data_IF_082574904027
#
_entry.id   IF_082574904027
#
_cell.length_a   1.000
_cell.length_b   1.000
_cell.length_c   1.000
_cell.angle_alpha   90.00
_cell.angle_beta   90.00
_cell.angle_gamma   90.00
#
_symmetry.space_group_name_H-M   'P 1'
#
loop_
_entity.id
_entity.type
_entity.pdbx_description
1 polymer ?
#
# COMPACT_ATOMS: atom_id res chain seq x y z
N UNK A 1 -1.30 -3.79 27.94
CA UNK A 1 -2.46 -2.21 27.82
C UNK A 1 -3.32 -3.03 27.43
N UNK A 2 -4.42 -2.44 28.21
CA UNK A 2 -5.97 -2.76 28.09
C UNK A 2 -6.43 -2.08 27.07
N UNK A 3 -7.44 -3.13 26.33
CA UNK A 3 -8.24 -2.69 25.16
C UNK A 3 -8.86 -1.02 25.33
N UNK A 4 -9.13 -0.52 26.56
CA UNK A 4 -9.62 0.67 27.00
C UNK A 4 -8.63 1.52 26.36
N UNK A 5 -7.28 1.53 26.59
CA UNK A 5 -6.20 2.52 26.30
C UNK A 5 -6.09 2.57 24.93
N UNK A 6 -6.85 1.82 24.02
CA UNK A 6 -6.75 2.17 22.16
C UNK A 6 -7.85 3.03 21.84
N UNK A 7 -9.21 3.30 22.85
CA UNK A 7 -10.09 4.25 22.53
C UNK A 7 -9.73 5.41 22.19
N UNK A 8 -8.57 6.22 22.94
CA UNK A 8 -8.54 7.34 22.34
C UNK A 8 -7.49 7.59 20.94
N UNK A 9 -6.54 6.44 20.39
CA UNK A 9 -5.94 6.54 19.79
C UNK A 9 -6.66 6.19 18.85
N UNK A 10 -7.68 5.43 18.70
CA UNK A 10 -9.04 5.16 17.49
C UNK A 10 -9.42 6.64 17.14
N UNK A 11 -9.83 7.51 18.01
CA UNK A 11 -10.69 8.37 18.13
C UNK A 11 -10.08 9.06 17.37
N UNK A 12 -8.91 9.76 17.87
CA UNK A 12 -8.22 10.64 17.29
C UNK A 12 -7.43 10.28 15.65
N UNK A 13 -6.67 9.16 15.48
CA UNK A 13 -6.93 8.47 14.44
C UNK A 13 -7.71 8.68 13.25
N UNK A 14 -9.52 8.53 13.51
CA UNK A 14 -10.47 9.03 12.77
C UNK A 14 -10.63 10.09 12.53
N UNK A 15 -10.54 10.82 12.75
CA UNK A 15 -10.84 12.31 12.58
C UNK A 15 -10.25 13.14 10.92
N UNK A 16 -8.94 12.82 11.02
CA UNK A 16 -8.23 12.75 9.72
C UNK A 16 -9.32 12.07 8.41
N UNK A 17 -9.19 10.91 8.76
CA UNK A 17 -10.34 9.72 7.87
C UNK A 17 -11.26 10.35 7.08
N UNK A 18 -12.03 10.81 8.21
CA UNK A 18 -13.37 11.32 8.26
C UNK A 18 -13.11 12.73 7.17
N UNK A 19 -12.04 13.75 7.58
CA UNK A 19 -11.73 14.83 6.93
C UNK A 19 -11.32 14.85 5.55
N UNK A 20 -10.50 13.91 5.35
CA UNK A 20 -10.00 13.12 4.03
C UNK A 20 -10.73 12.65 3.14
N UNK A 21 -11.93 11.94 3.44
CA UNK A 21 -12.86 11.38 2.82
C UNK A 21 -13.89 12.36 2.27
N UNK A 22 -14.20 13.39 3.42
CA UNK A 22 -15.45 14.76 3.03
C UNK A 22 -14.08 15.26 1.72
N UNK A 23 -13.22 15.97 1.84
CA UNK A 23 -12.81 16.73 0.96
C UNK A 23 -12.97 15.54 -0.97
N UNK A 24 -12.04 14.41 -0.62
CA UNK A 24 -12.58 13.72 -2.05
C UNK A 24 -13.71 13.53 -2.06
N UNK A 25 -14.73 13.14 -1.18
CA UNK A 25 -16.24 12.96 -1.87
C UNK A 25 -16.70 14.26 -2.08
N UNK A 26 -16.43 15.05 -1.78
CA UNK A 26 -16.80 16.64 -2.42
C UNK A 26 -16.01 17.08 -3.82
N UNK A 27 -15.02 16.45 -3.93
CA UNK A 27 -13.99 16.39 -5.30
C UNK A 27 -15.00 15.93 -6.47
N UNK A 28 -15.80 14.60 -6.11
CA UNK A 28 -16.25 13.73 -7.25
C UNK A 28 -17.74 14.32 -7.00
N UNK A 29 -18.34 15.46 -6.77
CA UNK A 29 -19.80 16.21 -6.94
C UNK A 29 -20.24 15.10 -5.98
N UNK A 30 -19.96 14.26 -5.08
CA UNK A 30 -20.81 12.85 -4.85
C UNK A 30 -21.11 12.98 -3.08
N UNK A 31 -22.07 13.06 -2.74
CA UNK A 31 -22.48 13.04 -1.25
C UNK A 31 -21.11 11.78 -0.96
N UNK A 32 -20.61 12.13 0.45
CA UNK A 32 -20.19 11.24 1.39
C UNK A 32 -21.42 9.91 1.59
N UNK A 33 -21.41 8.99 0.49
CA UNK A 33 -22.14 7.88 0.59
C UNK A 33 -21.73 7.01 2.08
N UNK A 34 -22.18 6.99 3.34
CA UNK A 34 -21.31 6.39 4.63
C UNK A 34 -21.61 4.31 3.92
N UNK A 35 -22.61 3.88 3.38
CA UNK A 35 -21.80 2.93 2.93
C UNK A 35 -20.62 3.13 2.08
N UNK A 36 -20.87 3.29 1.07
CA UNK A 36 -19.81 3.48 0.10
C UNK A 36 -18.20 3.83 0.82
N UNK A 37 -18.25 4.73 1.59
CA UNK A 37 -17.17 5.18 2.11
C UNK A 37 -16.82 4.14 3.64
N UNK A 38 -17.50 3.58 4.55
CA UNK A 38 -17.29 2.61 5.12
C UNK A 38 -17.05 1.53 4.71
N UNK A 39 -17.66 0.72 3.60
CA UNK A 39 -16.67 -0.19 2.93
C UNK A 39 -15.60 -0.15 2.86
N UNK A 40 -15.28 1.05 2.00
CA UNK A 40 -13.78 1.57 1.56
C UNK A 40 -12.98 1.33 2.37
N UNK A 41 -13.50 2.11 3.54
CA UNK A 41 -12.54 1.89 5.08
C UNK A 41 -12.39 0.90 6.06
N UNK A 42 -13.36 0.08 5.81
CA UNK A 42 -13.03 -1.52 6.57
C UNK A 42 -12.64 -2.60 5.36
N UNK A 43 -12.50 -2.48 3.92
CA UNK A 43 -11.77 -3.32 3.05
C UNK A 43 -10.41 -2.58 3.01
N UNK A 44 -9.75 -1.07 3.36
CA UNK A 44 -8.84 -0.75 3.19
C UNK A 44 -8.21 -0.99 4.73
N UNK A 45 -8.50 -0.96 6.07
CA UNK A 45 -8.33 -1.55 7.46
C UNK A 45 -7.81 -3.09 7.00
N UNK A 46 -9.10 -3.88 6.78
CA UNK A 46 -8.57 -5.69 6.55
C UNK A 46 -7.05 -5.69 5.12
N UNK A 47 -6.72 -5.05 4.57
CA UNK A 47 -5.53 -5.00 3.50
C UNK A 47 -4.65 -4.97 3.96
N UNK A 48 -4.48 -4.04 5.85
CA UNK A 48 -3.35 -4.47 6.40
C UNK A 48 -2.83 -5.44 6.79
N UNK A 49 -4.06 -6.32 7.32
CA UNK A 49 -3.91 -7.93 8.61
C UNK A 49 -3.02 -9.09 7.73
N UNK A 50 -2.69 -9.26 5.97
CA UNK A 50 -1.88 -9.73 5.61
C UNK A 50 -0.42 -9.60 5.70
N UNK A 51 -0.49 -8.22 6.17
CA UNK A 51 0.86 -7.25 5.67
C UNK A 51 1.53 -7.58 7.23
N UNK A 52 0.88 -6.78 8.64
CA UNK A 52 1.33 -6.98 9.77
C UNK A 52 1.70 -8.54 10.22
N UNK A 53 0.14 -9.75 10.18
CA UNK A 53 1.13 -10.82 10.41
C UNK A 53 1.52 -11.72 9.44
N UNK A 54 2.49 -11.14 8.61
CA UNK A 54 3.13 -11.61 7.45
C UNK A 54 3.02 -13.03 8.11
N UNK A 55 4.70 -13.12 9.45
CA UNK A 55 5.06 -13.58 10.09
C UNK A 55 4.46 -15.05 10.51
N UNK A 56 3.13 -14.50 10.97
CA UNK A 56 2.08 -15.16 11.70
C UNK A 56 1.55 -16.75 10.77
N UNK A 57 1.14 -15.77 9.44
CA UNK A 57 0.66 -16.21 8.28
C UNK A 57 1.62 -17.47 7.49
N UNK A 58 2.73 -17.29 7.39
CA UNK A 58 4.18 -17.95 6.77
C UNK A 58 4.30 -19.00 8.09
N UNK A 59 4.10 -18.59 9.27
CA UNK A 59 4.64 -19.84 10.32
C UNK A 59 3.05 -20.80 10.26
N UNK A 60 1.71 -20.54 10.39
CA UNK A 60 0.83 -21.11 9.76
C UNK A 60 0.65 -22.23 8.84
N UNK A 61 1.10 -21.31 7.48
CA UNK A 61 1.39 -22.00 6.74
C UNK A 61 2.98 -23.34 5.92
N UNK A 62 3.87 -22.79 7.30
CA UNK A 62 4.92 -23.67 7.18
C UNK A 62 5.98 -23.29 6.17
N UNK A 63 5.58 -21.75 5.80
CA UNK A 63 6.38 -21.40 5.21
C UNK A 63 7.42 -20.22 5.78
N UNK A 64 7.71 -20.25 7.46
CA UNK A 64 8.33 -19.86 7.49
C UNK A 64 9.99 -19.31 7.09
N UNK A 65 10.68 -20.73 6.28
CA UNK A 65 11.57 -20.33 5.51
C UNK A 65 11.86 -19.35 4.19
N UNK A 66 10.68 -19.04 3.76
CA UNK A 66 10.36 -17.93 2.70
C UNK A 66 10.12 -16.83 3.29
N UNK A 67 10.12 -16.08 4.57
CA UNK A 67 9.64 -14.90 4.97
C UNK A 67 10.90 -13.97 4.49
N UNK A 68 10.34 -13.50 2.94
CA UNK A 68 10.78 -12.35 2.59
C UNK A 68 11.79 -11.34 3.30
N UNK A 69 11.11 -10.70 4.53
CA UNK A 69 11.80 -9.77 5.35
C UNK A 69 12.98 -10.63 6.56
N UNK A 70 13.26 -11.64 6.52
CA UNK A 70 13.99 -12.21 7.00
C UNK A 70 15.29 -12.60 6.20
N UNK A 71 14.91 -13.44 4.76
CA UNK A 71 15.94 -13.52 4.17
C UNK A 71 16.69 -12.02 3.47
N UNK A 72 15.91 -10.87 3.33
CA UNK A 72 16.83 -9.52 2.70
C UNK A 72 17.67 -9.82 3.99
N UNK A 73 17.91 -9.99 4.78
CA UNK A 73 18.66 -9.62 6.44
C UNK A 73 19.68 -10.46 6.42
N UNK A 74 19.16 -12.08 5.50
CA UNK A 74 20.53 -13.00 6.52
C UNK A 74 21.48 -12.94 4.65
N UNK A 75 20.82 -11.95 3.92
CA UNK A 75 21.95 -11.88 2.75
C UNK A 75 21.89 -13.05 1.71
N UNK A 76 20.92 -14.28 2.12
CA UNK A 76 20.67 -15.13 0.80
C UNK A 76 20.68 -15.30 -0.29
N UNK A 77 21.02 -16.82 -0.86
CA UNK A 77 21.07 -16.79 -2.10
C UNK A 77 19.44 -15.79 -3.19
N UNK A 78 20.46 -15.50 -3.90
CA UNK A 78 18.78 -14.37 -4.66
C UNK A 78 18.11 -15.05 -5.52
N UNK A 79 18.42 -16.38 -5.97
CA UNK A 79 16.79 -16.88 -6.25
C UNK A 79 16.07 -17.17 -5.23
N UNK A 80 16.53 -17.68 -3.73
CA UNK A 80 15.74 -18.13 -2.79
C UNK A 80 14.60 -16.19 -2.10
N UNK A 81 15.56 -15.43 -2.11
CA UNK A 81 14.78 -14.17 -1.97
C UNK A 81 13.64 -13.94 -3.35
N UNK A 82 14.13 -14.29 -4.55
CA UNK A 82 13.38 -14.30 -5.76
C UNK A 82 11.70 -14.87 -5.75
N UNK A 83 11.80 -16.58 -4.98
CA UNK A 83 11.15 -17.24 -4.79
C UNK A 83 9.86 -16.45 -3.62
N UNK A 84 10.84 -16.26 -2.73
CA UNK A 84 10.19 -15.39 -1.40
C UNK A 84 8.99 -14.55 -1.67
N UNK A 85 9.53 -13.55 -2.89
CA UNK A 85 8.88 -12.70 -2.73
C UNK A 85 7.43 -13.22 -3.55
N UNK A 86 7.40 -14.07 -4.25
CA UNK A 86 6.90 -14.35 -5.00
C UNK A 86 5.94 -15.19 -4.19
N UNK A 87 6.03 -15.81 -3.55
CA UNK A 87 5.26 -16.76 -1.67
C UNK A 87 4.24 -15.61 -1.39
N UNK A 88 5.73 -14.55 -1.35
CA UNK A 88 4.80 -13.27 -0.36
C UNK A 88 3.64 -12.90 -1.13
N UNK A 89 3.57 -12.19 -2.05
CA UNK A 89 2.68 -11.63 -3.00
C UNK A 89 1.37 -12.36 -2.97
N UNK A 90 1.69 -14.18 -3.44
CA UNK A 90 0.66 -14.88 -3.45
C UNK A 90 -0.16 -15.26 -1.71
N UNK A 91 0.09 -14.92 -0.78
CA UNK A 91 -0.37 -15.22 0.54
C UNK A 91 -1.04 -13.90 0.51
N UNK A 92 -0.07 -12.93 0.21
CA UNK A 92 -1.07 -11.70 0.84
C UNK A 92 -2.53 -11.71 0.10
N UNK A 93 -2.56 -11.70 -1.68
CA UNK A 93 -3.49 -11.97 -2.42
C UNK A 93 -4.26 -13.16 -2.26
N UNK A 94 -4.62 -14.04 -2.13
CA UNK A 94 -4.78 -15.22 -1.02
C UNK A 94 -5.51 -14.77 -0.10
N UNK A 95 -5.21 -14.10 1.10
CA UNK A 95 -5.27 -14.09 2.05
C UNK A 95 -6.34 -12.58 2.32
N UNK A 96 -6.27 -11.72 1.13
CA UNK A 96 -7.25 -10.56 1.36
C UNK A 96 -8.26 -11.47 0.27
N UNK A 97 -7.99 -12.05 -0.45
CA UNK A 97 -9.68 -12.81 -1.26
C UNK A 97 -10.41 -13.88 -0.48
N UNK A 98 -9.80 -14.68 0.92
CA UNK A 98 -10.58 -15.13 1.49
C UNK A 98 -11.29 -14.20 2.61
N UNK A 99 -10.84 -13.37 2.72
CA UNK A 99 -11.00 -12.10 4.31
C UNK A 99 -12.47 -11.55 3.51
N UNK A 100 -12.15 -11.11 2.27
CA UNK A 100 -13.42 -10.45 1.21
C UNK A 100 -14.51 -11.42 0.85
N UNK A 101 -14.23 -12.88 0.55
CA UNK A 101 -15.35 -14.00 0.30
C UNK A 101 -16.07 -13.46 1.69
N UNK A 102 -15.59 -13.51 2.94
CA UNK A 102 -16.84 -13.89 3.61
C UNK A 102 -17.05 -12.25 4.36
N UNK A 103 -17.01 -11.19 4.17
CA UNK A 103 -17.18 -9.94 3.83
C UNK A 103 -18.53 -9.27 2.87
N UNK A 104 -17.43 -9.31 1.89
CA UNK A 104 -18.09 -8.64 0.45
C UNK A 104 -19.09 -9.36 -0.01
N UNK A 105 -19.37 -10.60 0.38
CA UNK A 105 -20.20 -11.48 -0.49
C UNK A 105 -20.84 -11.33 -1.78
N UNK A 106 -20.17 -11.15 -2.86
CA UNK A 106 -20.74 -10.37 -4.07
C UNK A 106 -20.05 -10.72 -5.17
N UNK A 107 -20.98 -11.17 -6.21
CA UNK A 107 -20.62 -11.68 -7.92
C UNK A 107 -19.44 -12.36 -8.08
N UNK A 108 -18.83 -13.98 -7.37
CA UNK A 108 -17.53 -14.17 -7.61
C UNK A 108 -17.33 -14.34 -9.11
N UNK A 109 -18.31 -14.80 -9.94
CA UNK A 109 -17.86 -15.10 -10.95
C UNK A 109 -17.17 -13.97 -11.91
N UNK A 110 -17.81 -13.20 -12.00
CA UNK A 110 -17.52 -11.31 -12.39
C UNK A 110 -15.99 -10.96 -12.07
N UNK A 111 -16.08 -11.25 -10.67
CA UNK A 111 -14.67 -10.34 -9.64
C UNK A 111 -13.48 -11.54 -10.25
N UNK A 112 -13.52 -13.03 -10.46
CA UNK A 112 -13.19 -13.88 -10.02
C UNK A 112 -12.26 -13.84 -11.19
N UNK A 113 -12.20 -13.86 -12.68
CA UNK A 113 -11.86 -13.37 -13.73
C UNK A 113 -10.68 -12.12 -14.08
N UNK A 114 -11.23 -11.64 -13.39
CA UNK A 114 -10.14 -9.84 -13.15
C UNK A 114 -9.29 -10.22 -12.01
N UNK A 115 -9.79 -10.87 -10.89
CA UNK A 115 -8.72 -11.23 -10.07
C UNK A 115 -7.57 -11.92 -10.36
N UNK A 116 -8.06 -13.42 -10.88
CA UNK A 116 -7.07 -14.17 -11.55
C UNK A 116 -6.02 -13.36 -12.87
N UNK A 117 -6.62 -12.64 -13.47
CA UNK A 117 -5.76 -11.73 -14.61
C UNK A 117 -5.05 -10.44 -13.44
N UNK A 118 -5.18 -10.11 -12.44
CA UNK A 118 -4.85 -9.09 -11.97
C UNK A 118 -3.29 -9.95 -11.19
N UNK A 119 -3.68 -10.63 -10.48
CA UNK A 119 -2.58 -11.48 -9.85
C UNK A 119 -1.52 -11.81 -10.63
N UNK A 120 -2.17 -12.46 -12.00
CA UNK A 120 -0.31 -12.98 -13.14
C UNK A 120 -0.24 -11.61 -13.14
N UNK A 121 -0.36 -10.52 -13.33
CA UNK A 121 0.01 -9.05 -13.84
C UNK A 121 1.08 -8.72 -12.56
N UNK A 122 0.77 -9.09 -11.46
CA UNK A 122 1.41 -8.57 -10.20
C UNK A 122 2.86 -9.48 -9.86
N UNK A 123 2.06 -10.93 -9.98
CA UNK A 123 3.34 -12.08 -10.33
C UNK A 123 4.42 -11.70 -10.63
N UNK A 124 3.64 -11.31 -12.25
CA UNK A 124 5.01 -11.08 -13.06
C UNK A 124 5.76 -9.76 -13.01
N UNK A 125 5.53 -9.00 -12.47
CA UNK A 125 5.76 -7.59 -11.56
C UNK A 125 6.91 -7.89 -10.90
N UNK A 126 6.45 -9.21 -9.65
CA UNK A 126 7.07 -9.52 -8.89
C UNK A 126 8.51 -10.27 -9.49
N UNK A 127 8.06 -10.82 -9.97
CA UNK A 127 9.67 -11.56 -11.50
C UNK A 127 10.65 -10.54 -11.81
N UNK A 128 9.78 -9.98 -12.52
CA UNK A 128 10.52 -8.54 -13.25
C UNK A 128 10.98 -7.49 -12.04
N UNK A 129 10.89 -7.65 -11.00
CA UNK A 129 11.57 -6.55 -9.89
C UNK A 129 12.64 -7.51 -9.43
N UNK A 130 12.60 -9.08 -9.49
CA UNK A 130 13.70 -9.93 -9.06
C UNK A 130 14.57 -10.37 -10.20
N UNK A 131 14.17 -10.03 -11.27
CA UNK A 131 15.31 -9.81 -12.57
C UNK A 131 15.88 -8.49 -11.86
N UNK A 132 15.64 -7.52 -11.84
CA UNK A 132 15.82 -6.12 -11.43
C UNK A 132 17.56 -6.34 -10.50
N UNK A 133 16.93 -7.11 -9.52
CA UNK A 133 17.11 -7.18 -8.27
C UNK A 133 18.97 -8.05 -8.61
N UNK A 134 18.58 -9.01 -9.36
CA UNK A 134 19.55 -10.20 -10.07
C UNK A 134 20.65 -9.05 -10.47
N UNK A 135 20.53 -8.31 -11.45
CA UNK A 135 21.30 -7.40 -12.25
C UNK A 135 21.68 -6.56 -11.99
N UNK A 136 21.31 -5.77 -10.63
CA UNK A 136 21.66 -4.54 -9.91
C UNK A 136 22.19 -5.11 -8.64
N UNK A 137 21.85 -5.78 -8.16
CA UNK A 137 22.58 -5.90 -6.70
C UNK A 137 24.67 -6.32 -6.98
N UNK A 138 24.65 -7.09 -7.80
CA UNK A 138 26.08 -7.43 -7.70
C UNK A 138 27.22 -6.39 -8.20
N UNK A 139 26.33 -5.01 -9.17
CA UNK A 139 27.17 -3.62 -9.68
C UNK A 139 27.53 -3.18 -8.56
N UNK A 140 27.18 -3.23 -6.87
CA UNK A 140 27.94 -2.97 -5.41
C UNK A 140 27.58 -1.58 -5.65
N UNK A 141 25.65 -0.71 -6.19
CA UNK A 141 25.84 0.41 -5.84
C UNK A 141 25.49 0.87 -4.86
N UNK A 142 25.34 2.00 -3.83
CA UNK A 142 24.81 2.03 -2.94
C UNK A 142 25.42 1.04 -1.79
N UNK A 143 26.53 0.92 -1.83
CA UNK A 143 27.08 -0.26 -0.67
C UNK A 143 28.07 0.57 0.53
N UNK A 144 27.93 1.83 0.63
CA UNK A 144 28.88 2.99 1.74
C UNK A 144 27.51 2.42 2.49
N UNK A 145 28.42 2.43 3.91
CA UNK A 145 28.03 2.64 5.04
C UNK A 145 27.01 3.61 5.00
N UNK A 146 26.07 3.94 5.78
CA UNK A 146 25.32 5.10 6.35
C UNK A 146 25.79 5.78 7.56
N UNK A 147 26.09 7.28 7.22
CA UNK A 147 27.07 7.71 8.43
C UNK A 147 26.08 7.69 9.75
N UNK A 148 26.43 7.00 10.97
CA UNK A 148 25.65 6.74 12.11
C UNK A 148 25.12 5.04 12.80
N UNK A 149 26.35 4.71 11.64
CA UNK A 149 25.89 3.04 12.32
C UNK A 149 24.60 2.12 11.36
N UNK A 150 23.99 2.75 10.54
CA UNK A 150 22.83 2.58 10.10
C UNK A 150 21.35 2.91 10.53
N UNK A 151 20.53 2.26 10.09
CA UNK A 151 18.78 2.84 9.98
C UNK A 151 17.67 2.07 10.81
N UNK A 152 17.27 2.05 11.77
CA UNK A 152 16.95 0.93 12.52
C UNK A 152 15.11 0.78 12.20
N UNK A 153 14.76 0.12 10.93
CA UNK A 153 13.26 -0.11 10.33
C UNK A 153 12.87 -1.46 11.32
N UNK A 154 11.50 -0.75 11.59
CA UNK A 154 10.58 -2.41 12.35
C UNK A 154 11.62 -3.34 13.42
N UNK A 155 12.48 -2.54 13.94
CA UNK A 155 13.48 -2.79 14.99
C UNK A 155 14.90 -3.81 14.48
N UNK A 156 15.21 -3.53 13.47
CA UNK A 156 16.34 -4.25 12.29
C UNK A 156 17.02 -2.84 12.15
N UNK A 157 18.54 -3.36 12.06
CA UNK A 157 19.32 -1.72 11.48
C UNK A 157 19.93 -2.30 10.03
N UNK A 158 19.80 -1.59 9.12
CA UNK A 158 19.98 -1.78 7.88
C UNK A 158 21.41 -0.49 7.37
N UNK A 159 22.19 -1.23 7.75
CA UNK A 159 23.79 -0.69 7.19
C UNK A 159 24.18 -0.43 6.15
N UNK A 160 23.16 -0.45 5.04
CA UNK A 160 23.18 0.38 3.50
C UNK A 160 22.37 0.88 3.03
N UNK A 161 22.47 2.06 1.98
CA UNK A 161 21.39 2.62 1.48
C UNK A 161 20.97 1.46 0.10
N UNK A 162 21.67 0.44 -0.30
CA UNK A 162 21.12 -0.19 -1.11
C UNK A 162 19.95 -1.23 -0.71
N UNK A 163 20.20 -1.70 0.52
CA UNK A 163 19.55 -2.92 1.85
C UNK A 163 18.05 -1.43 1.89
N UNK A 164 18.40 -0.50 2.14
CA UNK A 164 16.82 0.16 2.84
C UNK A 164 16.37 0.45 1.55
N UNK A 165 17.10 0.72 0.29
CA UNK A 165 16.25 0.76 -1.32
C UNK A 165 15.37 -0.67 -1.16
N UNK A 166 16.26 -1.40 -1.40
CA UNK A 166 15.49 -2.89 -1.51
C UNK A 166 14.09 -2.89 -0.69
N UNK A 167 14.40 -2.98 0.64
CA UNK A 167 13.54 -3.57 1.57
C UNK A 167 12.53 -2.11 1.38
N UNK A 168 12.28 -0.84 1.32
CA UNK A 168 10.99 -0.06 0.84
C UNK A 168 10.36 -0.55 -0.84
N UNK A 169 11.24 -1.07 -1.59
CA UNK A 169 10.31 -1.03 -2.62
C UNK A 169 9.35 -2.58 -2.02
N UNK A 170 10.01 -3.59 -1.71
CA UNK A 170 9.44 -5.14 -1.20
C UNK A 170 8.30 -4.13 -0.37
N UNK A 171 7.93 -3.45 0.52
CA UNK A 171 7.10 -2.87 1.56
C UNK A 171 6.14 -2.18 0.22
N UNK A 172 6.65 -1.35 -0.48
CA UNK A 172 6.14 -0.98 -1.37
C UNK A 172 5.19 -1.73 -2.11
N UNK A 173 5.89 -2.90 -2.72
CA UNK A 173 5.20 -3.97 -3.68
C UNK A 173 4.13 -4.30 -3.01
N UNK A 174 4.17 -4.80 -1.39
CA UNK A 174 3.18 -5.40 -0.77
C UNK A 174 2.27 -4.80 -0.39
N UNK A 175 2.32 -3.60 -0.09
CA UNK A 175 1.01 -2.32 0.57
C UNK A 175 0.81 -2.24 -1.05
N UNK A 176 0.97 -1.64 -2.14
CA UNK A 176 0.45 -1.32 -3.05
C UNK A 176 -0.49 -2.62 -3.63
N UNK A 177 0.05 -3.92 -4.00
CA UNK A 177 -0.67 -4.83 -4.03
C UNK A 177 -1.82 -5.03 -3.57
N UNK A 178 -1.58 -5.12 -1.58
CA UNK A 178 -2.68 -5.42 -0.85
C UNK A 178 -4.14 -4.64 -1.19
N UNK A 179 -3.75 -3.09 -0.94
CA UNK A 179 -4.28 -2.01 -1.54
C UNK A 179 -5.56 -2.39 -2.88
N UNK A 180 -4.89 -2.73 -3.83
CA UNK A 180 -5.51 -2.91 -4.87
C UNK A 180 -6.10 -4.24 -4.60
N UNK A 181 -6.46 -5.17 -4.57
CA UNK A 181 -6.65 -6.45 -4.28
C UNK A 181 -7.96 -6.18 -3.32
N UNK A 182 -8.05 -5.36 -2.50
CA UNK A 182 -8.93 -4.30 -1.53
C UNK A 182 -10.17 -3.80 -2.67
N UNK A 183 -9.65 -3.05 -3.41
CA UNK A 183 -10.30 -2.22 -4.39
C UNK A 183 -11.17 -3.41 -5.22
N UNK A 184 -10.67 -4.57 -5.31
CA UNK A 184 -11.16 -5.42 -6.61
C UNK A 184 -12.14 -6.33 -6.11
N UNK A 185 -11.99 -6.72 -4.59
CA UNK A 185 -13.16 -7.18 -3.71
C UNK A 185 -14.30 -6.47 -2.79
N UNK A 186 -13.97 -4.94 -2.28
CA UNK A 186 -14.93 -4.29 -2.36
C UNK A 186 -15.66 -3.34 -3.16
N UNK A 187 -15.12 -2.85 -4.41
CA UNK A 187 -15.85 -1.95 -5.08
C UNK A 187 -15.63 -2.81 -6.50
N UNK A 188 -14.61 -3.47 -7.10
CA UNK A 188 -15.28 -3.75 -8.47
C UNK A 188 -16.49 -3.62 -9.15
N UNK A 189 -17.39 -4.08 -8.67
CA UNK A 189 -19.17 -4.46 -9.34
C UNK A 189 -19.38 -2.53 -9.19
N UNK A 190 -19.23 -1.52 -8.57
CA UNK A 190 -19.12 -0.52 -8.67
C UNK A 190 -18.55 0.64 -9.30
N UNK A 191 -17.51 -0.14 -9.97
CA UNK A 191 -16.50 1.05 -10.91
C UNK A 191 -17.63 0.52 -12.02
N UNK A 192 -18.02 2.70 -12.54
CA UNK A 192 -18.62 2.26 -14.22
C UNK A 192 -17.96 3.83 -14.49
N UNK A 193 -16.87 4.22 -13.87
CA UNK A 193 -16.14 5.69 -14.31
C UNK A 193 -14.76 5.39 -13.13
N UNK A 194 -13.91 6.28 -14.29
CA UNK A 194 -11.87 6.33 -13.67
C UNK A 194 -12.65 7.57 -12.05
N UNK A 195 -13.71 7.84 -12.29
CA UNK A 195 -13.49 9.06 -11.06
C UNK A 195 -13.72 8.18 -10.22
N UNK A 196 -14.70 7.35 -9.96
CA UNK A 196 -15.61 6.33 -9.31
C UNK A 196 -14.45 5.54 -8.51
N UNK A 197 -13.64 4.98 -9.36
CA UNK A 197 -12.34 3.77 -9.35
C UNK A 197 -11.44 4.59 -8.34
N UNK A 198 -11.12 5.90 -9.17
CA UNK A 198 -10.07 6.35 -7.46
C UNK A 198 -10.83 6.94 -6.89
N UNK A 199 -11.95 7.59 -6.52
CA UNK A 199 -12.70 7.83 -5.18
C UNK A 199 -12.34 6.15 -4.42
N UNK A 200 -12.78 4.88 -4.85
CA UNK A 200 -12.89 3.75 -3.79
C UNK A 200 -11.48 3.71 -3.70
N UNK A 201 -10.39 3.61 -4.56
CA UNK A 201 -8.88 4.00 -4.25
C UNK A 201 -8.33 4.88 -2.81
N UNK A 202 -9.25 5.96 -2.91
CA UNK A 202 -9.19 6.78 -2.53
C UNK A 202 -9.53 6.32 -0.60
N UNK A 203 -10.53 5.72 -0.52
CA UNK A 203 -10.91 5.36 0.86
C UNK A 203 -10.89 3.81 1.29
N UNK A 204 -10.14 2.85 0.38
CA UNK A 204 -9.25 1.87 0.47
C UNK A 204 -7.89 2.60 1.45
N UNK A 205 -7.25 3.58 0.52
CA UNK A 205 -6.01 4.28 1.13
C UNK A 205 -6.28 4.49 2.69
N UNK A 206 -7.03 5.30 2.46
CA UNK A 206 -7.70 6.06 4.08
C UNK A 206 -7.59 5.03 5.06
N UNK A 207 -8.85 3.50 4.69
CA UNK A 207 -8.51 2.59 5.55
C UNK A 207 -7.11 2.09 5.79
N UNK A 208 -6.33 2.11 5.08
CA UNK A 208 -5.15 1.54 5.40
C UNK A 208 -4.23 2.41 6.30
N UNK A 209 -4.40 3.81 5.98
CA UNK A 209 -3.29 4.70 6.82
C UNK A 209 -3.88 4.77 7.77
N UNK A 210 -5.56 4.30 8.37
CA UNK A 210 -5.91 4.25 9.20
C UNK A 210 -5.49 3.33 10.46
N UNK A 211 -5.23 2.48 9.97
CA UNK A 211 -5.07 1.12 11.23
C UNK A 211 -3.07 1.67 10.85
N UNK A 212 -2.42 1.57 10.09
CA UNK A 212 -1.09 2.18 10.46
C UNK A 212 -1.35 3.23 11.28
N UNK A 213 -1.59 4.35 11.54
CA UNK A 213 -1.55 5.31 12.28
C UNK A 213 -1.92 5.25 13.74
N UNK A 214 -3.02 4.01 13.55
CA UNK A 214 -3.20 3.35 15.20
C UNK A 214 -1.95 2.72 15.50
N UNK A 215 -1.39 2.05 15.13
CA UNK A 215 -0.13 1.29 15.68
C UNK A 215 0.74 1.66 15.62
N UNK A 216 1.43 2.95 14.74
CA UNK A 216 2.73 3.88 14.70
C UNK A 216 2.23 4.83 16.39
N UNK A 217 0.98 5.17 16.62
CA UNK A 217 0.86 6.00 17.40
C UNK A 217 0.29 4.90 19.13
N UNK A 218 0.12 3.83 18.24
CA UNK A 218 0.39 3.15 20.14
C UNK A 218 1.69 2.67 20.35
N UNK A 219 2.82 2.54 18.97
CA UNK A 219 3.61 1.65 19.82
C UNK A 219 4.62 3.16 20.35
N UNK A 220 4.54 4.30 19.95
CA UNK A 220 5.38 5.83 20.34
C UNK A 220 4.43 5.74 22.00
N UNK A 221 3.18 5.25 22.03
CA UNK A 221 2.22 6.16 23.48
C UNK A 221 3.03 4.60 24.08
N UNK A 222 3.29 3.74 24.07
CA UNK A 222 3.61 2.56 25.25
C UNK A 222 5.22 2.86 25.41
N UNK A 223 6.12 3.75 24.62
CA UNK A 223 7.36 4.32 25.03
C UNK A 223 7.46 5.62 25.59
N UNK A 224 6.42 6.09 25.35
CA UNK A 224 6.24 8.00 25.93
C UNK A 224 5.22 8.48 26.60
N UNK A 225 4.24 7.84 26.39
CA UNK A 225 2.87 8.15 27.19
C UNK A 225 2.09 8.51 25.89
N UNK A 226 0.51 8.52 26.31
CA UNK A 226 0.21 8.66 25.22
C UNK A 226 -0.21 10.56 25.20
N UNK A 227 -0.42 11.18 25.99
CA UNK A 227 -0.03 12.38 25.69
C UNK A 227 1.40 13.11 25.39
N UNK A 228 2.28 12.28 25.01
CA UNK A 228 3.51 13.31 25.02
C UNK A 228 3.93 13.94 23.57
N UNK A 229 4.88 14.64 23.56
CA UNK A 229 4.92 15.53 22.41
C UNK A 229 5.04 14.47 21.28
N UNK A 230 5.85 13.49 21.00
CA UNK A 230 5.85 12.41 20.94
C UNK A 230 4.72 11.92 19.87
N UNK A 231 4.01 11.89 20.70
CA UNK A 231 2.76 11.09 19.63
C UNK A 231 2.17 12.12 18.74
N UNK A 232 1.74 13.55 19.79
CA UNK A 232 1.02 14.40 18.71
C UNK A 232 2.18 15.08 17.52
N UNK A 233 3.54 15.02 17.57
CA UNK A 233 4.12 15.22 16.69
C UNK A 233 3.85 13.81 15.19
N UNK A 234 4.13 13.01 15.99
CA UNK A 234 3.34 11.41 15.28
C UNK A 234 2.20 11.33 14.40
N UNK A 235 1.39 11.92 14.98
CA UNK A 235 0.03 12.26 14.53
C UNK A 235 -0.26 13.32 13.52
N UNK A 236 0.16 14.59 14.16
CA UNK A 236 -0.09 15.95 12.71
C UNK A 236 0.52 14.84 11.66
N UNK A 237 2.07 14.39 12.13
CA UNK A 237 3.38 14.27 10.28
C UNK A 237 1.77 12.74 9.72
N UNK A 238 1.65 11.79 10.27
CA UNK A 238 1.00 10.67 9.81
C UNK A 238 0.17 11.19 9.21
N UNK A 239 -0.74 11.92 9.57
CA UNK A 239 -2.37 12.36 9.16
C UNK A 239 -2.48 13.11 8.20
N UNK A 240 -1.51 13.39 8.19
CA UNK A 240 -1.39 14.64 6.75
C UNK A 240 -0.68 13.42 5.86
N UNK A 241 0.75 13.88 6.24
CA UNK A 241 1.68 13.64 5.20
C UNK A 241 1.79 12.12 4.91
N UNK A 242 1.99 11.08 5.44
CA UNK A 242 1.87 9.68 5.35
C UNK A 242 0.69 9.10 4.91
N UNK A 243 -0.52 9.81 5.14
CA UNK A 243 -1.67 9.69 4.74
C UNK A 243 -2.18 9.81 3.31
N UNK A 244 -1.41 11.19 2.65
CA UNK A 244 -1.38 12.04 1.71
C UNK A 244 -0.62 10.80 0.44
N UNK A 245 0.55 10.04 1.23
CA UNK A 245 1.52 9.02 0.41
C UNK A 245 0.44 8.48 0.32
N UNK A 246 -0.23 7.15 0.97
CA UNK A 246 -1.01 6.26 0.56
C UNK A 246 -2.07 6.69 -0.69
N UNK A 247 -2.62 7.22 -0.14
CA UNK A 247 -3.63 7.99 -1.03
C UNK A 247 -2.90 8.27 -2.61
N UNK A 248 -1.73 8.96 -2.71
CA UNK A 248 -1.46 9.38 -3.97
C UNK A 248 -1.19 7.82 -4.84
N UNK A 249 -0.59 7.22 -4.06
CA UNK A 249 -0.03 5.70 -4.70
C UNK A 249 -1.10 4.79 -4.92
N UNK A 250 -2.22 4.75 -3.84
CA UNK A 250 -3.44 4.09 -4.22
C UNK A 250 -4.52 4.90 -5.33
N UNK A 251 -4.48 6.35 -5.78
CA UNK A 251 -4.61 6.82 -6.73
C UNK A 251 -4.24 6.44 -7.93
N UNK A 252 -2.86 6.76 -7.98
CA UNK A 252 -1.95 5.80 -9.19
C UNK A 252 -2.67 4.59 -9.55
N UNK A 253 -2.78 4.05 -8.64
CA UNK A 253 -2.52 2.14 -8.98
C UNK A 253 -4.47 2.41 -9.73
N UNK A 254 -5.01 2.98 -8.92
CA UNK A 254 -6.35 3.13 -9.10
C UNK A 254 -7.26 3.51 -10.33
N UNK A 255 -5.86 4.76 -10.59
CA UNK A 255 -6.42 5.13 -11.97
C UNK A 255 -6.26 4.82 -13.11
N UNK A 256 -4.83 4.20 -13.11
CA UNK A 256 -4.71 3.14 -14.65
C UNK A 256 -5.64 2.06 -14.34
N UNK A 257 -5.40 1.53 -12.75
CA UNK A 257 -6.54 0.09 -13.73
C UNK A 257 -8.25 0.87 -13.79
N UNK A 258 -8.52 1.59 -13.35
CA UNK A 258 -9.78 2.57 -13.65
C UNK A 258 -10.09 2.08 -14.87
N UNK A 259 -8.99 3.14 -15.98
CA UNK A 259 -8.91 2.97 -17.02
C UNK A 259 -8.62 2.13 -17.68
N UNK A 260 -7.78 0.78 -17.54
CA UNK A 260 -7.50 -0.21 -18.29
C UNK A 260 -8.81 -1.58 -18.26
N UNK A 261 -9.19 -1.27 -17.22
CA UNK A 261 -10.75 -1.73 -16.96
C UNK A 261 -11.95 -1.59 -18.05
N UNK A 262 -11.91 -0.09 -17.74
CA UNK A 262 -13.12 0.47 -18.92
C UNK A 262 -12.84 0.22 -19.77
N UNK A 263 -11.72 0.33 -20.60
CA UNK A 263 -11.09 0.41 -21.88
C UNK A 263 -11.29 -0.71 -22.94
N UNK A 264 -10.66 -2.03 -21.50
CA UNK A 264 -9.63 -3.20 -22.33
C UNK A 264 -10.33 -4.39 -21.92
N UNK A 265 -11.17 -4.08 -21.15
CA UNK A 265 -11.37 -5.66 -20.19
C UNK A 265 -12.49 -6.15 -20.97
N UNK A 266 -13.03 -5.96 -22.11
CA UNK A 266 -13.46 -6.40 -23.44
C UNK A 266 -12.36 -7.14 -23.93
N UNK A 267 -12.40 -8.63 -24.73
CA UNK A 267 -11.46 -8.91 -25.13
C UNK A 267 -11.41 -8.53 -26.48
N UNK A 268 -10.03 -8.38 -27.01
CA UNK A 268 -8.80 -9.19 -26.80
C UNK A 268 -7.71 -8.24 -26.60
N UNK A 269 -7.88 -7.76 -25.81
CA UNK A 269 -6.84 -6.23 -25.36
C UNK A 269 -6.13 -6.30 -24.07
N UNK A 270 -5.72 -7.90 -23.77
CA UNK A 270 -5.27 -8.19 -22.43
C UNK A 270 -3.69 -7.10 -22.43
N UNK A 271 -3.57 -7.30 -23.25
CA UNK A 271 -1.53 -6.66 -23.34
C UNK A 271 -1.80 -5.35 -22.92
N UNK A 272 -2.43 -4.28 -23.39
CA UNK A 272 -2.60 -3.12 -23.25
C UNK A 272 -3.18 -2.91 -21.96
N UNK A 273 -4.31 -3.82 -21.49
CA UNK A 273 -4.47 -3.98 -20.31
C UNK A 273 -3.31 -3.87 -18.98
N UNK A 274 -2.76 -5.15 -19.67
CA UNK A 274 -1.85 -5.62 -18.62
C UNK A 274 -0.50 -4.50 -18.81
N UNK A 275 -0.29 -3.60 -19.46
CA UNK A 275 1.01 -3.02 -19.63
C UNK A 275 0.45 -1.49 -18.71
N UNK A 276 -1.21 -1.22 -19.47
CA UNK A 276 -1.53 -0.13 -18.38
C UNK A 276 -1.63 -0.49 -16.88
N UNK A 277 -1.74 -1.57 -16.59
CA UNK A 277 -1.74 -2.03 -14.71
C UNK A 277 -0.56 -1.86 -14.54
N UNK A 278 0.79 -2.69 -15.29
CA UNK A 278 2.23 -2.42 -14.71
C UNK A 278 2.37 -1.23 -14.78
N UNK A 279 2.05 -0.66 -15.23
CA UNK A 279 2.48 0.59 -15.85
C UNK A 279 2.12 1.43 -14.06
N UNK A 280 1.10 1.46 -13.75
CA UNK A 280 0.00 2.33 -12.45
C UNK A 280 0.86 1.35 -11.35
N UNK A 281 1.42 0.00 -11.42
CA UNK A 281 1.73 -0.34 -10.04
C UNK A 281 3.19 0.13 -9.86
N UNK A 282 3.85 0.49 -11.36
CA UNK A 282 5.39 0.51 -11.12
C UNK A 282 5.60 1.73 -10.54
N UNK A 283 4.71 2.91 -11.69
CA UNK A 283 4.86 4.34 -10.88
C UNK A 283 4.72 4.62 -9.47
N UNK A 284 3.55 3.86 -8.91
CA UNK A 284 2.86 3.71 -7.35
C UNK A 284 3.85 2.86 -6.57
N UNK A 285 4.05 2.01 -6.88
CA UNK A 285 5.75 1.35 -5.87
C UNK A 285 6.94 2.38 -5.75
N UNK A 286 7.49 3.12 -7.28
CA UNK A 286 8.05 3.58 -6.60
C UNK A 286 7.82 5.14 -6.52
N UNK A 287 6.86 5.53 -6.23
CA UNK A 287 6.41 6.93 -5.82
C UNK A 287 6.47 6.66 -4.08
N UNK A 288 5.96 5.46 -3.34
CA UNK A 288 6.05 4.44 -2.36
C UNK A 288 7.49 4.80 -1.92
N UNK A 289 7.96 4.05 -2.50
CA UNK A 289 9.50 3.89 -1.91
C UNK A 289 10.64 4.74 -1.93
N UNK A 290 10.23 6.07 -2.94
CA UNK A 290 11.19 7.11 -2.50
C UNK A 290 10.67 7.91 -1.82
N UNK A 291 8.96 8.09 -1.09
CA UNK A 291 8.87 8.57 -0.27
C UNK A 291 9.72 8.43 1.38
N UNK A 292 9.33 6.83 1.25
CA UNK A 292 10.05 6.45 2.88
C UNK A 292 11.43 6.55 2.10
N UNK A 293 12.18 6.02 1.68
CA UNK A 293 13.62 6.56 1.26
C UNK A 293 13.99 7.97 1.67
N UNK A 294 13.17 8.96 1.29
CA UNK A 294 13.79 9.71 1.69
C UNK A 294 13.59 10.45 2.86
N UNK A 295 12.53 9.89 3.35
CA UNK A 295 11.85 10.09 4.66
C UNK A 295 13.45 9.64 6.07
N UNK A 296 13.47 8.37 5.79
CA UNK A 296 14.55 7.66 6.37
C UNK A 296 16.53 7.95 6.04
N UNK A 297 16.46 8.67 4.80
CA UNK A 297 17.81 9.57 5.00
C UNK A 297 17.73 11.03 5.18
N UNK A 298 16.55 11.32 6.05
CA UNK A 298 16.50 12.58 6.51
C UNK A 298 16.10 13.55 5.33
N UNK A 299 16.12 13.28 4.49
CA UNK A 299 15.19 14.31 3.41
C UNK A 299 13.70 14.86 3.23
N UNK A 300 13.64 15.47 4.53
CA UNK A 300 11.84 15.77 4.82
C UNK A 300 11.07 16.96 3.79
N UNK A 301 12.20 17.60 3.19
CA UNK A 301 11.42 18.05 1.80
C UNK A 301 10.55 17.77 1.13
N UNK A 302 10.83 16.26 1.00
CA UNK A 302 9.91 15.04 0.00
C UNK A 302 8.38 15.56 0.51
N UNK A 303 8.17 15.71 1.53
CA UNK A 303 6.80 15.81 2.01
C UNK A 303 6.25 17.28 1.61
N UNK A 304 6.59 18.00 1.11
CA UNK A 304 6.13 19.17 0.42
C UNK A 304 5.86 18.78 -1.46
N UNK A 305 6.26 18.54 -1.69
CA UNK A 305 6.28 17.50 -3.26
C UNK A 305 5.28 16.51 -2.89
N UNK A 306 4.65 15.46 -2.49
CA UNK A 306 3.99 14.92 -2.09
C UNK A 306 2.71 15.40 -1.97
N UNK A 307 2.74 16.61 -1.00
CA UNK A 307 1.66 17.12 -0.58
C UNK A 307 0.96 17.58 -1.54
N UNK A 308 1.05 18.68 -2.68
CA UNK A 308 1.07 20.00 -2.75
C UNK A 308 1.16 19.09 -4.36
N UNK A 309 1.74 18.46 -5.17
CA UNK A 309 1.90 18.11 -6.23
C UNK A 309 0.80 16.85 -6.15
N UNK A 310 1.15 15.65 -5.20
CA UNK A 310 -0.45 14.70 -5.14
C UNK A 310 -1.71 15.26 -5.17
N UNK A 311 -1.92 16.49 -4.03
CA UNK A 311 -3.35 17.39 -3.87
C UNK A 311 -3.60 17.76 -5.41
N UNK A 312 -3.02 18.69 -6.03
CA UNK A 312 -3.30 19.04 -7.24
C UNK A 312 -3.39 17.88 -8.08
N UNK A 313 -2.51 17.19 -8.45
CA UNK A 313 -2.73 15.70 -8.97
C UNK A 313 -3.77 15.35 -8.74
N UNK A 314 -4.35 14.91 -8.18
CA UNK A 314 -5.95 14.38 -7.71
C UNK A 314 -6.77 15.01 -8.04
N UNK A 315 -6.57 16.62 -7.71
CA UNK A 315 -8.09 16.80 -7.96
C UNK A 315 -8.03 17.62 -9.16
N UNK A 316 -6.98 17.32 -10.63
CA UNK A 316 -7.12 17.65 -11.66
C UNK A 316 -8.10 16.41 -12.06
N UNK A 317 -7.52 15.47 -12.27
CA UNK A 317 -8.41 13.90 -12.36
C UNK A 317 -9.78 13.84 -11.70
N UNK A 318 -10.20 14.77 -11.19
CA UNK A 318 -11.74 14.56 -10.54
C UNK A 318 -12.46 16.42 -11.66
N UNK A 319 -12.21 16.64 -11.69
CA UNK A 319 -11.86 18.48 -12.28
C UNK A 319 -12.02 18.40 -14.26
N UNK A 320 -10.65 17.42 -14.67
CA UNK A 320 -10.81 17.10 -16.56
C UNK A 320 -12.24 15.85 -16.69
N UNK A 321 -12.57 16.79 -17.49
CA UNK A 321 -13.79 16.11 -18.46
C UNK A 321 -12.88 15.05 -19.16
N UNK A 322 -13.31 13.68 -18.60
CA UNK A 322 -12.76 12.54 -19.28
C UNK A 322 -13.68 11.50 -20.34
#
# INVERSE_FOLDING_TARGET
MEFLSLIPIIIITFLPILIWGYIFSYLDNSPLGARRFGLGILAGALSVVPVLFMNDIMTFTSLAQWNIFLLLLQGDNHMVLMFSLLVTIGLIVGSIFVFSLGIFSLNIGKIWNIFIKNTLIVLFLGVLFSLFHLFVFPLNIGESLLTGGGVTIAGVVFGTLKLVLFYYIIIAIIEETSKHFSVLTSSLPRIDSVKKGVLFSIFIALGFGFIENILYLKNIAEQSGLWSSGVLTTWIFRSIFSLMTHIICSVIVGLYFSRAFIAYNALPRILQYARTLLYGFSFSIIAHAIFDISLTVGFTGIIFIYFFGGYMGITRIFYEDQ
#
